data_IF_913858923511
#
_entry.id   IF_913858923511
#
_cell.length_a   1.000
_cell.length_b   1.000
_cell.length_c   1.000
_cell.angle_alpha   90.00
_cell.angle_beta   90.00
_cell.angle_gamma   90.00
#
_symmetry.space_group_name_H-M   'P 1'
#
loop_
_entity.id
_entity.type
_entity.pdbx_description
1 polymer ?
#
# COMPACT_ATOMS: atom_id res chain seq x y z
N UNK A 1 -34.70 -18.24 -8.47
CA UNK A 1 -33.77 -18.97 -9.21
C UNK A 1 -32.45 -18.33 -8.41
N UNK A 2 -31.74 -19.28 -7.34
CA UNK A 2 -30.83 -18.91 -6.93
C UNK A 2 -29.35 -19.05 -7.49
N UNK A 3 -28.90 -17.71 -7.28
CA UNK A 3 -27.43 -16.88 -8.05
C UNK A 3 -26.42 -18.15 -7.13
N UNK A 4 -25.95 -18.98 -8.02
CA UNK A 4 -24.86 -19.92 -7.41
C UNK A 4 -23.59 -19.00 -7.59
N UNK A 5 -23.22 -18.61 -7.29
CA UNK A 5 -21.94 -17.76 -7.12
C UNK A 5 -20.56 -18.74 -7.28
N UNK A 6 -20.13 -19.25 -7.83
CA UNK A 6 -18.94 -20.60 -7.43
C UNK A 6 -17.60 -19.74 -7.25
N UNK A 7 -16.72 -20.86 -5.81
CA UNK A 7 -15.52 -19.69 -5.68
C UNK A 7 -14.48 -19.21 -6.24
N UNK A 8 -14.55 -20.23 -7.41
CA UNK A 8 -13.87 -19.69 -8.79
C UNK A 8 -14.40 -18.43 -9.89
N UNK A 9 -15.47 -18.09 -9.53
CA UNK A 9 -16.02 -16.80 -10.04
C UNK A 9 -15.72 -15.57 -9.40
N UNK A 10 -15.75 -15.88 -7.86
CA UNK A 10 -15.32 -14.63 -7.03
C UNK A 10 -13.48 -14.56 -6.96
N UNK A 11 -13.12 -15.85 -7.06
CA UNK A 11 -11.63 -15.18 -7.20
C UNK A 11 -11.48 -14.50 -8.58
N UNK A 12 -12.31 -14.82 -9.74
CA UNK A 12 -11.83 -14.18 -11.07
C UNK A 12 -11.85 -12.78 -11.20
N UNK A 13 -13.31 -12.30 -10.40
CA UNK A 13 -13.93 -11.08 -9.79
C UNK A 13 -12.58 -10.26 -9.07
N UNK A 14 -12.07 -10.90 -8.11
CA UNK A 14 -11.31 -10.29 -6.97
C UNK A 14 -10.18 -9.76 -7.72
N UNK A 15 -9.56 -10.73 -8.91
CA UNK A 15 -8.81 -10.79 -9.47
C UNK A 15 -8.60 -9.60 -10.54
N UNK A 16 -9.56 -9.40 -11.01
CA UNK A 16 -9.97 -7.83 -11.98
C UNK A 16 -9.94 -7.01 -10.99
N UNK A 17 -10.64 -6.59 -9.80
CA UNK A 17 -10.53 -5.42 -9.06
C UNK A 17 -8.84 -4.85 -8.85
N UNK A 18 -8.29 -6.56 -8.59
CA UNK A 18 -6.91 -6.51 -7.81
C UNK A 18 -6.32 -5.65 -8.88
N UNK A 19 -6.13 -5.76 -10.03
CA UNK A 19 -5.77 -5.19 -11.84
C UNK A 19 -5.93 -3.94 -11.91
N UNK A 20 -7.19 -3.40 -11.61
CA UNK A 20 -7.81 -2.06 -11.57
C UNK A 20 -7.23 -1.28 -11.01
N UNK A 21 -7.56 -2.11 -9.31
CA UNK A 21 -6.46 -1.13 -8.24
C UNK A 21 -5.01 -0.71 -8.62
N UNK A 22 -4.22 -1.69 -8.71
CA UNK A 22 -3.18 -1.95 -8.67
C UNK A 22 -2.28 -0.91 -10.19
N UNK A 23 -2.99 -1.09 -10.77
CA UNK A 23 -2.94 0.18 -12.07
C UNK A 23 -3.18 1.88 -11.53
N UNK A 24 -4.24 2.16 -10.73
CA UNK A 24 -4.55 3.64 -10.58
C UNK A 24 -2.78 3.56 -9.34
N UNK A 25 -2.82 2.93 -8.78
CA UNK A 25 -1.65 3.04 -7.48
C UNK A 25 -0.78 3.13 -8.46
N UNK A 26 -0.16 2.86 -9.38
CA UNK A 26 1.15 3.27 -10.16
C UNK A 26 1.21 4.25 -10.99
N UNK A 27 0.02 4.24 -11.52
CA UNK A 27 -0.23 5.98 -12.27
C UNK A 27 -0.19 6.59 -10.63
N UNK A 28 -0.64 7.05 -9.38
CA UNK A 28 -0.57 7.66 -8.20
C UNK A 28 0.69 7.86 -8.07
N UNK A 29 1.84 6.63 -7.92
CA UNK A 29 3.07 6.73 -7.20
C UNK A 29 4.19 7.22 -8.35
N UNK A 30 4.05 7.23 -9.80
CA UNK A 30 4.32 7.50 -11.00
C UNK A 30 4.20 9.11 -10.89
N UNK A 31 2.94 9.50 -10.89
CA UNK A 31 2.35 11.29 -10.78
C UNK A 31 3.52 11.76 -9.93
N UNK A 32 3.18 11.55 -8.17
CA UNK A 32 4.04 11.96 -7.56
C UNK A 32 5.61 11.99 -7.75
N UNK A 33 6.25 10.79 -8.09
CA UNK A 33 7.31 10.88 -8.64
C UNK A 33 7.80 11.78 -9.41
N UNK A 34 6.88 11.52 -10.47
CA UNK A 34 7.65 12.60 -11.63
C UNK A 34 7.46 14.33 -11.20
N UNK A 35 6.37 14.17 -10.94
CA UNK A 35 6.04 15.63 -10.87
C UNK A 35 6.79 16.30 -9.16
N UNK A 36 7.55 15.53 -8.26
CA UNK A 36 8.06 15.45 -7.04
C UNK A 36 10.09 16.19 -8.40
N UNK A 37 10.12 15.30 -9.28
CA UNK A 37 11.13 14.84 -9.72
C UNK A 37 11.57 16.80 -10.48
N UNK A 38 10.73 16.87 -11.34
CA UNK A 38 9.96 17.83 -12.12
C UNK A 38 10.17 19.54 -11.20
N UNK A 39 9.71 19.37 -9.83
CA UNK A 39 9.86 20.29 -9.15
C UNK A 39 11.25 20.68 -8.95
N UNK A 40 11.89 19.28 -8.29
CA UNK A 40 13.06 19.77 -7.58
C UNK A 40 14.27 20.12 -9.27
N UNK A 41 13.90 19.24 -9.75
CA UNK A 41 15.39 19.26 -11.01
C UNK A 41 15.33 20.45 -12.06
N UNK A 42 14.12 20.68 -12.64
CA UNK A 42 14.00 21.14 -13.48
C UNK A 42 13.34 22.49 -13.48
N UNK A 43 11.95 22.56 -13.12
CA UNK A 43 11.44 23.74 -12.65
C UNK A 43 10.26 24.10 -10.95
N UNK A 44 11.11 25.11 -10.77
CA UNK A 44 10.02 24.82 -9.32
C UNK A 44 8.64 25.33 -9.22
N UNK A 45 7.98 25.70 -10.41
CA UNK A 45 6.84 25.57 -10.48
C UNK A 45 5.82 24.45 -11.00
N UNK A 46 6.94 23.28 -11.18
CA UNK A 46 6.24 22.06 -11.32
C UNK A 46 5.93 21.38 -9.93
N UNK A 47 5.12 22.04 -8.92
CA UNK A 47 4.86 22.07 -7.94
C UNK A 47 3.33 21.52 -8.09
N UNK A 48 2.76 22.82 -9.06
CA UNK A 48 1.38 22.80 -10.11
C UNK A 48 0.73 21.30 -10.14
N UNK A 49 1.65 20.30 -10.65
CA UNK A 49 1.47 19.48 -11.42
C UNK A 49 0.99 17.96 -10.57
N UNK A 50 1.31 18.32 -9.10
CA UNK A 50 0.87 17.76 -7.96
C UNK A 50 -1.05 17.73 -7.85
N UNK A 51 -1.57 16.71 -8.23
CA UNK A 51 -3.06 16.80 -8.81
C UNK A 51 -3.92 17.01 -7.36
N UNK A 52 -3.40 16.08 -6.42
CA UNK A 52 -4.24 16.24 -4.55
C UNK A 52 -3.14 17.16 -3.78
N UNK A 53 -3.25 18.22 -3.00
CA UNK A 53 -2.20 18.40 -2.24
C UNK A 53 -1.09 19.70 -2.89
N UNK A 54 -1.64 20.35 -3.98
CA UNK A 54 -0.44 21.04 -4.49
C UNK A 54 -0.62 22.49 -3.87
N UNK A 55 -2.15 22.67 -3.47
CA UNK A 55 -1.63 24.40 -2.70
C UNK A 55 -0.72 24.37 -1.54
N UNK A 56 -0.78 22.93 -0.30
CA UNK A 56 0.17 22.84 0.70
C UNK A 56 1.43 22.71 -0.04
N UNK A 57 1.68 21.91 -0.59
CA UNK A 57 3.13 21.80 -1.07
C UNK A 57 3.62 22.79 -1.71
N UNK A 58 3.00 23.62 -2.72
CA UNK A 58 3.33 25.38 -2.86
C UNK A 58 3.60 26.09 -2.06
N UNK A 59 3.20 26.33 -0.72
CA UNK A 59 3.32 26.64 0.43
C UNK A 59 4.69 26.28 0.96
N UNK A 60 4.93 24.96 1.26
CA UNK A 60 5.70 24.09 1.83
C UNK A 60 6.88 24.50 0.94
N UNK A 61 6.90 24.48 -0.34
CA UNK A 61 8.09 24.41 -0.96
C UNK A 61 8.73 25.95 -0.92
N UNK A 62 7.57 27.37 -1.16
CA UNK A 62 7.91 28.55 -1.05
C UNK A 62 8.68 28.75 0.55
N UNK A 63 8.73 27.94 1.45
CA UNK A 63 8.88 28.49 2.73
C UNK A 63 10.36 27.32 2.78
N UNK A 64 10.40 26.06 2.40
CA UNK A 64 11.67 25.26 2.40
C UNK A 64 11.51 24.02 1.71
N UNK A 65 12.61 24.17 0.97
CA UNK A 65 12.70 23.14 -0.33
C UNK A 65 13.04 21.78 0.69
N UNK A 66 13.91 21.65 1.53
CA UNK A 66 14.31 20.23 2.13
C UNK A 66 12.76 19.53 3.17
N UNK A 67 12.09 20.73 3.42
CA UNK A 67 10.61 19.94 4.11
C UNK A 67 9.80 19.55 3.17
N UNK A 68 9.81 20.07 1.97
CA UNK A 68 8.96 19.67 0.73
C UNK A 68 9.55 18.65 0.25
N UNK A 69 10.71 18.34 0.34
CA UNK A 69 11.51 17.41 -0.16
C UNK A 69 11.35 15.69 0.52
N UNK A 70 11.20 15.97 2.38
CA UNK A 70 10.60 15.19 3.15
C UNK A 70 9.38 14.74 3.41
N UNK A 71 8.56 15.53 2.84
CA UNK A 71 7.09 15.22 2.97
C UNK A 71 7.00 14.28 1.82
N UNK A 72 8.04 15.45 0.46
CA UNK A 72 7.06 13.89 -1.12
C UNK A 72 8.19 13.17 -0.86
N UNK A 73 9.18 12.39 -0.06
CA UNK A 73 9.76 11.32 -0.31
C UNK A 73 8.77 10.14 0.09
N UNK A 74 7.94 10.85 1.56
CA UNK A 74 7.28 10.17 2.18
C UNK A 74 5.81 9.32 1.42
N UNK A 75 5.42 10.60 1.06
CA UNK A 75 4.28 10.13 0.28
C UNK A 75 5.06 9.01 -1.64
N UNK A 76 6.11 9.36 -1.59
CA UNK A 76 6.72 8.81 -2.85
C UNK A 76 6.65 7.07 -2.45
N UNK A 77 7.22 7.04 -1.31
CA UNK A 77 7.86 5.69 -0.05
C UNK A 77 6.13 4.59 0.18
N UNK A 78 5.08 5.40 0.15
CA UNK A 78 3.75 5.00 0.91
C UNK A 78 3.18 4.40 -0.28
N UNK A 79 2.87 5.47 -1.49
CA UNK A 79 2.73 5.23 -3.00
C UNK A 79 3.34 3.45 -3.33
N UNK A 80 4.40 3.69 -3.48
CA UNK A 80 5.29 2.77 -4.07
C UNK A 80 5.03 1.33 -3.26
N UNK A 81 5.08 1.51 -1.85
CA UNK A 81 4.35 0.36 -1.11
C UNK A 81 3.49 -0.21 -1.11
N UNK A 82 2.32 0.90 -1.47
CA UNK A 82 0.74 0.11 -1.77
C UNK A 82 0.35 -0.61 -2.86
N UNK A 83 1.53 0.43 -4.49
CA UNK A 83 1.68 -0.71 -5.58
C UNK A 83 2.07 -2.08 -5.51
N UNK A 84 3.40 -2.12 -4.54
CA UNK A 84 3.93 -3.32 -4.30
C UNK A 84 2.93 -4.49 -3.58
N UNK A 85 2.35 -3.77 -2.61
CA UNK A 85 1.55 -5.12 -2.26
C UNK A 85 0.74 -5.13 -2.73
N UNK A 86 -0.61 -4.38 -3.80
CA UNK A 86 -1.31 -4.88 -4.63
C UNK A 86 -0.66 -5.96 -6.01
N UNK A 87 0.61 -5.60 -6.46
CA UNK A 87 1.66 -6.84 -7.47
C UNK A 87 0.93 -8.04 -6.71
N UNK A 88 2.14 -7.71 -5.53
CA UNK A 88 1.71 -9.25 -4.94
C UNK A 88 0.48 -10.02 -4.18
N UNK A 89 -0.62 -9.04 -4.12
CA UNK A 89 -1.85 -9.70 -4.56
C UNK A 89 -2.38 -10.31 -5.97
N UNK A 90 -1.90 -9.81 -6.93
CA UNK A 90 -1.96 -10.08 -8.37
C UNK A 90 -1.10 -11.56 -8.78
N UNK A 91 0.17 -11.51 -8.42
CA UNK A 91 0.81 -12.56 -7.87
C UNK A 91 0.09 -13.93 -7.79
N UNK A 92 -0.57 -13.62 -6.49
CA UNK A 92 -0.96 -15.10 -6.17
C UNK A 92 -2.25 -15.70 -7.02
N UNK A 93 -2.82 -14.90 -7.66
CA UNK A 93 -3.86 -15.32 -8.52
C UNK A 93 -2.98 -15.79 -9.78
N UNK A 94 -2.12 -15.37 -10.49
CA UNK A 94 -1.71 -15.60 -11.97
C UNK A 94 -0.69 -16.52 -11.80
N UNK A 95 0.48 -16.31 -10.57
CA UNK A 95 2.05 -17.36 -10.54
C UNK A 95 1.57 -18.41 -9.80
N UNK A 96 0.85 -18.24 -8.75
CA UNK A 96 0.64 -19.24 -7.32
C UNK A 96 -0.24 -20.16 -7.64
N UNK A 97 -1.41 -20.16 -8.95
CA UNK A 97 -2.43 -20.67 -9.27
C UNK A 97 -3.39 -21.38 -8.05
N UNK A 98 -3.79 -20.35 -7.30
CA UNK A 98 -4.45 -20.86 -6.21
C UNK A 98 -5.18 -22.41 -6.34
N UNK A 99 -4.41 -23.58 -6.27
CA UNK A 99 -5.26 -24.71 -6.80
C UNK A 99 -6.10 -24.99 -4.82
N UNK A 100 -7.03 -25.15 -5.57
CA UNK A 100 -8.06 -25.32 -4.91
C UNK A 100 -8.50 -26.68 -3.79
N UNK A 101 -7.51 -27.50 -4.80
CA UNK A 101 -7.13 -29.25 -4.19
C UNK A 101 -6.15 -28.83 -2.81
N UNK A 102 -5.45 -27.74 -3.17
CA UNK A 102 -4.44 -27.83 -1.76
C UNK A 102 -4.35 -26.65 -1.64
N UNK A 103 -5.33 -26.10 -0.70
CA UNK A 103 -5.42 -24.72 -0.69
C UNK A 103 -4.27 -23.70 0.53
N UNK A 104 -3.93 -25.16 1.25
CA UNK A 104 -2.67 -24.39 2.29
C UNK A 104 -1.44 -24.47 2.00
N UNK A 105 -0.68 -23.68 1.30
CA UNK A 105 0.56 -23.85 0.58
C UNK A 105 1.76 -22.85 1.04
N UNK A 106 2.82 -23.54 1.70
CA UNK A 106 4.33 -22.83 1.99
C UNK A 106 4.33 -21.22 1.34
N UNK A 107 4.04 -20.98 -0.10
CA UNK A 107 4.05 -20.09 -0.86
C UNK A 107 3.17 -18.98 -0.72
N UNK A 108 1.84 -19.38 0.03
CA UNK A 108 0.69 -18.67 0.24
C UNK A 108 0.98 -18.16 1.27
N UNK A 109 1.14 -18.75 2.63
CA UNK A 109 2.19 -18.50 3.70
C UNK A 109 3.07 -17.11 3.82
N UNK A 110 4.34 -17.41 2.69
CA UNK A 110 5.03 -16.28 2.55
C UNK A 110 4.84 -15.25 1.76
N UNK A 111 3.42 -15.34 0.33
CA UNK A 111 3.11 -13.72 0.16
C UNK A 111 2.56 -13.53 1.43
N UNK A 112 1.24 -14.13 2.02
CA UNK A 112 0.67 -12.94 3.08
C UNK A 112 1.47 -13.08 4.13
N UNK A 113 3.05 -13.57 4.18
CA UNK A 113 3.72 -12.71 5.30
C UNK A 113 4.09 -11.35 4.70
N UNK A 114 4.60 -11.35 3.65
CA UNK A 114 4.93 -10.53 2.72
C UNK A 114 4.14 -9.14 2.53
N UNK A 115 2.89 -9.38 2.37
CA UNK A 115 2.01 -8.39 2.99
C UNK A 115 2.03 -8.04 3.74
N UNK A 116 1.95 -8.60 5.18
CA UNK A 116 2.13 -8.39 6.55
C UNK A 116 2.84 -7.21 6.40
N UNK A 117 3.94 -7.48 6.14
CA UNK A 117 5.06 -6.53 6.60
C UNK A 117 5.13 -5.25 5.47
N UNK A 118 4.13 -5.60 4.53
CA UNK A 118 4.35 -4.64 3.54
C UNK A 118 3.18 -3.41 4.07
N UNK A 119 1.97 -3.72 4.52
CA UNK A 119 0.97 -3.34 5.61
C UNK A 119 1.50 -2.51 6.46
N UNK A 120 2.66 -3.15 7.19
CA UNK A 120 3.48 -2.41 8.63
C UNK A 120 4.15 -1.58 7.81
N UNK A 121 4.90 -1.51 6.92
CA UNK A 121 5.84 -0.41 6.79
C UNK A 121 5.09 0.81 5.95
N UNK A 122 4.08 0.43 5.44
CA UNK A 122 2.82 1.56 4.67
C UNK A 122 2.58 2.15 6.26
N UNK A 123 1.65 1.57 7.16
CA UNK A 123 1.36 2.25 8.75
C UNK A 123 2.89 3.05 9.27
N UNK A 124 3.63 2.21 9.07
CA UNK A 124 5.10 3.36 9.74
C UNK A 124 4.97 4.51 9.10
N UNK A 125 5.53 4.43 6.96
CA UNK A 125 5.89 5.61 6.97
C UNK A 125 4.49 6.77 6.94
N UNK A 126 3.12 6.10 7.03
CA UNK A 126 1.98 7.05 6.96
C UNK A 126 2.25 7.76 8.55
N UNK A 127 2.34 6.70 9.40
CA UNK A 127 2.45 7.49 10.87
C UNK A 127 3.50 8.45 10.85
N UNK A 128 4.60 8.19 10.62
CA UNK A 128 5.89 9.17 10.23
C UNK A 128 5.44 10.77 9.40
N UNK A 129 4.92 10.26 8.19
CA UNK A 129 4.66 11.44 7.96
C UNK A 129 3.43 12.65 8.34
N UNK A 130 2.42 11.91 8.86
CA UNK A 130 1.32 12.46 9.85
C UNK A 130 2.51 13.46 11.06
N UNK A 131 3.28 12.41 11.49
CA UNK A 131 3.79 12.80 13.12
C UNK A 131 4.52 14.29 12.42
N UNK A 132 5.52 14.06 10.91
CA UNK A 132 6.48 15.48 10.47
C UNK A 132 5.70 16.74 10.47
N UNK A 133 4.46 16.41 9.28
CA UNK A 133 3.43 17.42 9.26
C UNK A 133 2.83 17.88 10.24
N UNK A 134 2.58 17.19 11.12
CA UNK A 134 2.33 17.96 12.41
C UNK A 134 2.96 18.62 13.39
N UNK A 135 3.66 18.56 13.38
CA UNK A 135 5.26 18.84 13.63
C UNK A 135 5.55 20.16 13.24
N UNK A 136 5.55 20.12 11.77
CA UNK A 136 5.49 21.65 10.85
C UNK A 136 4.72 22.54 11.13
N UNK A 137 3.70 21.98 11.14
CA UNK A 137 2.47 22.53 11.96
C UNK A 137 2.29 23.63 13.41
N UNK A 138 3.01 22.97 14.30
CA UNK A 138 3.08 23.08 15.81
C UNK A 138 4.04 24.22 15.62
N UNK A 139 5.06 23.37 15.54
CA UNK A 139 6.62 23.58 15.78
C UNK A 139 6.55 25.14 14.92
N UNK A 140 6.27 25.55 13.53
CA UNK A 140 6.88 26.36 12.22
C UNK A 140 5.42 27.47 11.83
N UNK A 141 4.54 27.00 12.40
CA UNK A 141 2.64 27.56 12.36
C UNK A 141 2.93 27.46 10.78
N UNK A 142 3.16 26.53 10.52
CA UNK A 142 2.74 26.41 9.19
C UNK A 142 0.97 25.90 9.02
N UNK A 143 0.68 25.73 7.68
CA UNK A 143 -1.10 25.19 7.46
C UNK A 143 -1.34 24.01 7.66
N UNK A 144 -2.17 23.47 8.73
CA UNK A 144 -2.63 22.14 8.49
C UNK A 144 -2.69 21.46 7.04
N UNK A 145 -1.41 20.26 7.14
CA UNK A 145 -1.79 19.47 5.97
C UNK A 145 -2.58 18.78 6.50
N UNK A 146 -3.42 18.42 4.88
CA UNK A 146 -4.53 17.82 4.49
C UNK A 146 -3.93 15.97 4.05
N UNK A 147 -3.49 15.37 4.97
CA UNK A 147 -3.47 14.01 4.89
C UNK A 147 -3.51 13.34 3.57
N UNK A 148 -4.77 13.25 3.83
CA UNK A 148 -5.72 12.61 2.56
C UNK A 148 -5.24 12.56 1.27
N UNK A 149 -5.37 14.27 0.90
CA UNK A 149 -4.44 15.13 0.06
C UNK A 149 -3.25 14.79 -0.37
N UNK A 150 -2.78 14.37 0.62
CA UNK A 150 -1.39 13.96 0.67
C UNK A 150 -0.99 12.28 0.83
N UNK A 151 -2.21 11.52 0.38
CA UNK A 151 -2.25 10.20 -0.03
C UNK A 151 -0.97 9.25 1.44
N UNK A 152 -1.18 10.17 2.22
CA UNK A 152 -0.33 9.73 3.79
C UNK A 152 -1.30 9.65 5.02
N UNK A 153 -2.48 9.55 4.80
CA UNK A 153 -3.62 9.30 5.40
C UNK A 153 -3.97 7.50 6.37
N UNK A 154 -4.22 7.23 7.11
CA UNK A 154 -4.74 5.95 7.48
C UNK A 154 -3.90 5.04 7.87
N UNK A 155 -2.62 5.36 8.36
CA UNK A 155 -1.90 4.63 9.38
C UNK A 155 -2.52 3.52 10.38
N UNK A 156 -3.48 3.73 10.94
CA UNK A 156 -4.22 2.96 12.08
C UNK A 156 -4.55 1.95 11.17
N UNK A 157 -5.40 2.22 10.01
CA UNK A 157 -6.18 1.24 9.05
C UNK A 157 -4.60 -0.05 8.44
N UNK A 158 -3.41 0.80 8.16
CA UNK A 158 -2.89 -0.21 8.10
C UNK A 158 -1.97 -0.75 9.05
N UNK A 159 -1.25 -0.75 9.91
CA UNK A 159 -1.44 -1.39 11.16
C UNK A 159 -2.39 -2.28 11.93
N UNK A 160 -3.80 -2.09 11.56
CA UNK A 160 -4.91 -2.86 12.03
C UNK A 160 -4.46 -4.12 11.00
N UNK A 161 -4.60 -3.74 9.57
CA UNK A 161 -4.28 -4.12 8.25
C UNK A 161 -3.51 -5.15 8.94
N UNK A 162 -2.01 -4.86 8.82
CA UNK A 162 -0.81 -5.85 9.38
C UNK A 162 -1.07 -6.62 10.24
N UNK A 163 -1.62 -6.07 11.29
CA UNK A 163 -2.39 -7.32 12.70
C UNK A 163 -2.81 -8.40 12.37
N UNK A 164 -3.96 -8.11 11.37
CA UNK A 164 -4.83 -8.92 10.75
C UNK A 164 -4.31 -10.25 9.77
N UNK A 165 -3.56 -9.42 8.92
CA UNK A 165 -2.14 -10.87 8.23
C UNK A 165 -1.42 -11.71 9.17
N UNK A 166 -1.04 -10.84 9.62
CA UNK A 166 -0.52 -11.92 10.71
C UNK A 166 -0.89 -13.07 11.26
N UNK A 167 -1.88 -12.43 11.92
CA UNK A 167 -2.75 -13.65 12.52
C UNK A 167 -3.52 -14.70 11.30
N UNK A 168 -3.56 -14.13 10.41
CA UNK A 168 -3.73 -15.11 9.11
C UNK A 168 -2.66 -15.96 8.63
N UNK A 169 -1.73 -15.86 8.96
CA UNK A 169 -0.40 -16.23 8.24
C UNK A 169 0.10 -17.83 9.13
N UNK A 170 -0.49 -17.52 10.71
CA UNK A 170 -0.24 -18.58 11.86
C UNK A 170 -1.29 -19.25 11.47
N UNK A 171 -2.57 -18.52 11.21
CA UNK A 171 -3.81 -19.40 10.79
C UNK A 171 -3.25 -20.96 9.25
N UNK A 172 -2.90 -20.19 8.57
CA UNK A 172 -2.43 -20.83 7.69
C UNK A 172 -1.19 -21.97 7.57
N UNK A 173 0.07 -21.84 8.27
CA UNK A 173 0.95 -22.30 8.71
C UNK A 173 0.62 -23.41 9.72
N UNK A 174 -0.56 -23.29 10.51
CA UNK A 174 -1.01 -24.68 10.83
C UNK A 174 -2.32 -25.59 10.24
N UNK A 175 -2.89 -24.73 9.44
CA UNK A 175 -3.33 -25.46 8.28
C UNK A 175 -2.64 -26.15 7.56
N UNK A 176 -1.15 -25.98 6.97
CA UNK A 176 -0.35 -26.55 6.40
C UNK A 176 0.48 -27.98 6.90
N UNK A 177 0.35 -27.57 8.58
CA UNK A 177 0.83 -28.96 8.90
C UNK A 177 0.07 -29.82 9.80
N UNK A 178 -1.84 -29.41 9.46
CA UNK A 178 -3.00 -30.35 9.40
C UNK A 178 -2.51 -31.45 8.30
N UNK A 179 -2.63 -30.53 7.18
CA UNK A 179 -2.44 -30.81 5.84
C UNK A 179 -1.61 -31.98 5.58
N UNK A 180 -0.70 -32.03 5.83
CA UNK A 180 0.49 -32.81 6.01
C UNK A 180 0.27 -34.03 6.30
N UNK A 181 -0.06 -33.83 8.08
CA UNK A 181 -0.15 -34.90 8.76
C UNK A 181 -0.98 -35.97 8.10
N UNK A 182 -2.25 -35.34 7.66
CA UNK A 182 -3.40 -36.07 7.10
C UNK A 182 -2.76 -37.09 5.49
N UNK A 183 -2.29 -36.60 4.91
CA UNK A 183 -1.28 -36.70 3.31
C UNK A 183 -0.35 -37.86 4.19
N UNK A 184 -0.18 -37.86 5.43
CA UNK A 184 0.61 -39.13 6.00
C UNK A 184 0.63 -40.57 6.66
N UNK A 185 -1.31 -40.22 6.58
CA UNK A 185 -2.04 -41.72 7.16
C UNK A 185 -3.37 -42.12 6.73
N UNK A 186 -3.14 -41.98 5.27
CA UNK A 186 -3.69 -42.59 4.25
C UNK A 186 -2.75 -43.69 3.74
#
# INVERSE_FOLDING_TARGET
MEIKITTSQTLKILQVLSWIIFLGLCVEAGGITVSTIITLFINPHGVKNFWEGSEYLSILHSYDVGHFFAITTMMIIVSVLKAILFYQIIKIFTKIKLDLSRPFSLALSEVILLLAYLALGIGFFSSFGYNYSTWLTTDHGMAKADLEALHISGSDVWFFMSVILFVIVQIIKKGIEIQAENDLTV
#
